data_IF_689760173694
#
_entry.id   IF_689760173694
#
_cell.length_a   1.000
_cell.length_b   1.000
_cell.length_c   1.000
_cell.angle_alpha   90.00
_cell.angle_beta   90.00
_cell.angle_gamma   90.00
#
_symmetry.space_group_name_H-M   'P 1'
#
loop_
_entity.id
_entity.type
_entity.pdbx_description
1 polymer ?
#
# COMPACT_ATOMS: atom_id res chain seq x y z
N UNK A 1 -42.01 -14.76 1.66
CA UNK A 1 -41.24 -13.26 0.84
C UNK A 1 -40.59 -13.41 1.97
N UNK A 2 -39.38 -13.87 1.85
CA UNK A 2 -38.07 -13.47 2.76
C UNK A 2 -36.91 -13.62 1.78
N UNK A 3 -36.77 -12.19 1.62
CA UNK A 3 -35.81 -11.91 1.07
C UNK A 3 -35.33 -9.97 1.96
N UNK A 4 -34.05 -9.56 2.63
CA UNK A 4 -32.54 -10.38 2.60
C UNK A 4 -32.30 -9.36 3.98
N UNK A 5 -32.60 -9.86 4.93
CA UNK A 5 -31.79 -9.64 6.07
C UNK A 5 -30.52 -9.81 6.06
N UNK A 6 -29.82 -10.42 5.04
CA UNK A 6 -28.59 -10.98 4.81
C UNK A 6 -28.03 -9.55 3.81
N UNK A 7 -28.81 -9.12 3.34
CA UNK A 7 -28.24 -7.85 2.61
C UNK A 7 -27.50 -7.02 3.44
N UNK A 8 -28.91 -6.74 3.89
CA UNK A 8 -28.12 -5.62 5.11
C UNK A 8 -27.22 -5.39 6.27
N UNK A 9 -26.92 -6.81 6.57
CA UNK A 9 -25.87 -7.04 7.79
C UNK A 9 -24.73 -7.01 6.71
N UNK A 10 -24.47 -7.34 5.49
CA UNK A 10 -23.50 -7.70 4.97
C UNK A 10 -23.20 -6.20 4.28
N UNK A 11 -24.20 -5.23 3.98
CA UNK A 11 -23.56 -3.80 4.17
C UNK A 11 -23.12 -3.34 5.14
N UNK A 12 -23.00 -3.57 6.71
CA UNK A 12 -22.73 -3.27 7.71
C UNK A 12 -21.26 -3.72 8.00
N UNK A 13 -21.10 -4.89 7.98
CA UNK A 13 -19.67 -5.52 7.86
C UNK A 13 -18.12 -5.18 7.16
N UNK A 14 -18.59 -4.03 5.77
CA UNK A 14 -17.95 -3.46 5.86
C UNK A 14 -17.14 -2.38 6.42
N UNK A 15 -16.39 -2.16 6.73
CA UNK A 15 -15.77 -0.97 7.45
C UNK A 15 -16.10 -0.11 6.05
N UNK A 16 -16.39 1.01 6.49
CA UNK A 16 -16.61 2.29 5.17
C UNK A 16 -14.51 2.37 5.02
N UNK A 17 -14.23 1.90 3.79
CA UNK A 17 -12.96 2.51 3.85
C UNK A 17 -12.79 3.85 2.76
N UNK A 18 -12.12 4.48 3.60
CA UNK A 18 -12.51 6.10 3.12
C UNK A 18 -11.06 6.25 2.24
N UNK A 19 -10.68 6.33 1.34
CA UNK A 19 -9.12 6.16 0.75
C UNK A 19 -9.00 7.44 0.94
N UNK A 20 -9.57 8.47 1.35
CA UNK A 20 -8.68 10.10 1.23
C UNK A 20 -7.91 9.94 2.64
N UNK A 21 -8.87 9.26 3.95
CA UNK A 21 -8.11 8.91 5.26
C UNK A 21 -6.77 7.83 4.53
N UNK A 22 -6.89 6.99 3.90
CA UNK A 22 -5.75 6.01 3.92
C UNK A 22 -5.00 6.45 2.90
N UNK A 23 -5.28 7.83 1.81
CA UNK A 23 -4.11 8.45 1.64
C UNK A 23 -3.22 9.65 2.46
N UNK A 24 -4.22 10.36 3.21
CA UNK A 24 -3.30 10.64 4.77
C UNK A 24 -2.62 9.77 5.51
N UNK A 25 -3.01 8.35 5.64
CA UNK A 25 -2.26 8.48 6.56
C UNK A 25 -1.05 7.63 5.82
N UNK A 26 -0.85 7.62 4.59
CA UNK A 26 0.14 7.03 3.81
C UNK A 26 1.44 7.77 3.73
N UNK A 27 1.26 9.14 3.87
CA UNK A 27 1.68 10.52 3.32
C UNK A 27 2.06 10.54 5.01
N UNK A 28 1.13 10.28 6.28
CA UNK A 28 1.88 10.44 7.17
C UNK A 28 3.29 9.70 7.86
N UNK A 29 3.16 8.41 7.62
CA UNK A 29 3.72 6.76 7.70
C UNK A 29 5.28 7.19 6.92
N UNK A 30 4.88 8.09 6.08
CA UNK A 30 6.57 8.33 5.37
C UNK A 30 6.96 9.74 5.24
N UNK A 31 6.39 10.10 6.87
CA UNK A 31 6.56 12.00 6.65
C UNK A 31 6.55 12.59 5.46
N UNK A 32 5.67 12.50 4.54
CA UNK A 32 5.55 13.34 3.03
C UNK A 32 4.50 14.15 3.13
N UNK A 33 4.81 15.43 2.82
CA UNK A 33 4.16 16.50 2.38
C UNK A 33 2.96 16.62 1.03
N UNK A 34 1.97 16.66 0.91
CA UNK A 34 1.42 16.55 -0.30
C UNK A 34 2.25 17.44 -2.05
N UNK A 35 3.46 17.70 -1.18
CA UNK A 35 4.42 18.22 -3.04
C UNK A 35 5.17 16.81 -3.17
N UNK A 36 5.38 16.45 -2.06
CA UNK A 36 6.31 15.13 -1.98
C UNK A 36 5.32 14.03 -2.89
N UNK A 37 3.84 13.95 -2.22
CA UNK A 37 3.24 12.99 -3.26
C UNK A 37 3.29 13.62 -4.69
N UNK A 38 2.97 14.92 -4.82
CA UNK A 38 2.86 15.36 -5.83
C UNK A 38 3.67 15.16 -7.34
N UNK A 39 4.91 15.38 -7.09
CA UNK A 39 6.23 14.88 -7.69
C UNK A 39 6.15 13.33 -7.59
N UNK A 40 5.73 12.71 -6.88
CA UNK A 40 6.02 10.85 -6.97
C UNK A 40 4.30 9.88 -7.90
N UNK A 41 3.52 11.15 -7.51
CA UNK A 41 2.31 10.28 -8.01
C UNK A 41 2.15 10.83 -9.37
N UNK A 42 2.17 12.31 -10.12
CA UNK A 42 2.51 12.73 -11.02
C UNK A 42 1.20 13.63 -11.36
N UNK A 43 0.46 13.94 -10.43
CA UNK A 43 -0.78 14.70 -9.79
C UNK A 43 -0.45 16.18 -9.66
N UNK A 44 -0.90 17.30 -10.00
CA UNK A 44 -0.95 18.25 -9.81
C UNK A 44 -1.18 18.64 -8.69
N UNK A 45 -0.13 19.47 -7.09
CA UNK A 45 -0.26 19.65 -6.10
C UNK A 45 -1.55 20.37 -6.19
N UNK A 46 -2.10 21.31 -6.85
CA UNK A 46 -3.59 21.91 -6.73
C UNK A 46 -4.61 21.00 -6.64
N UNK A 47 -4.71 20.02 -7.29
CA UNK A 47 -5.36 18.67 -7.40
C UNK A 47 -5.13 17.93 -6.40
N UNK A 48 -4.84 17.79 -6.14
CA UNK A 48 -4.39 16.97 -4.67
C UNK A 48 -4.94 17.68 -3.44
N UNK A 49 -4.22 19.07 -3.57
CA UNK A 49 -5.20 20.09 -2.48
C UNK A 49 -6.40 20.12 -2.09
N UNK A 50 -6.45 20.17 -3.52
CA UNK A 50 -8.26 20.36 -3.62
C UNK A 50 -9.26 18.97 -3.07
N UNK A 51 -9.06 18.05 -3.91
CA UNK A 51 -8.94 16.57 -3.52
C UNK A 51 -9.17 16.22 -1.80
N UNK A 52 -8.71 16.97 -1.22
CA UNK A 52 -7.83 16.30 -0.02
C UNK A 52 -8.75 17.30 1.10
N UNK A 53 -8.87 18.41 0.60
CA UNK A 53 -9.46 19.53 1.53
C UNK A 53 -10.81 19.77 1.56
N UNK A 54 -11.76 19.20 0.36
CA UNK A 54 -13.08 19.42 0.08
C UNK A 54 -13.45 18.43 -0.10
N UNK A 55 -12.61 16.66 0.33
CA UNK A 55 -13.14 15.47 0.61
C UNK A 55 -13.29 14.84 -1.08
N UNK A 56 -13.07 15.35 -1.72
CA UNK A 56 -13.56 14.91 -3.28
C UNK A 56 -12.53 13.56 -3.76
N UNK A 57 -13.58 12.48 -3.65
CA UNK A 57 -13.13 11.11 -3.53
C UNK A 57 -12.33 10.78 -5.48
N UNK A 58 -11.00 10.49 -5.18
CA UNK A 58 -10.34 10.05 -6.57
C UNK A 58 -11.16 8.84 -7.42
N UNK A 59 -10.96 9.36 -8.50
CA UNK A 59 -11.28 8.33 -9.36
C UNK A 59 -10.45 7.13 -9.25
N UNK A 60 -10.97 6.41 -10.07
CA UNK A 60 -10.31 4.95 -10.72
C UNK A 60 -8.75 4.72 -10.57
N UNK A 61 -8.55 6.58 -12.17
CA UNK A 61 -7.52 6.25 -12.37
C UNK A 61 -6.19 6.96 -11.40
N UNK A 62 -6.98 8.26 -11.10
CA UNK A 62 -6.82 9.04 -9.80
C UNK A 62 -6.37 8.29 -8.99
N UNK A 63 -6.71 7.32 -8.12
CA UNK A 63 -5.78 6.42 -7.31
C UNK A 63 -4.99 5.19 -7.80
N UNK A 64 -5.33 5.09 -9.07
CA UNK A 64 -3.99 4.33 -9.27
C UNK A 64 -2.59 4.80 -9.96
N UNK A 65 -2.99 6.08 -9.69
CA UNK A 65 -1.33 7.01 -10.00
C UNK A 65 -0.99 7.17 -8.53
N UNK A 66 -2.12 7.54 -7.53
CA UNK A 66 -1.84 8.09 -6.03
C UNK A 66 -0.84 6.55 -5.56
N UNK A 67 -1.42 5.20 -5.91
CA UNK A 67 -0.93 3.85 -5.20
C UNK A 67 0.69 3.89 -5.93
N UNK A 68 0.43 3.90 -7.46
CA UNK A 68 2.05 4.06 -8.09
C UNK A 68 2.95 4.98 -7.55
N UNK A 69 2.83 6.57 -7.10
CA UNK A 69 3.64 7.03 -5.99
C UNK A 69 3.50 7.34 -4.83
N UNK A 70 3.31 6.04 -4.10
CA UNK A 70 3.66 5.20 -2.99
C UNK A 70 4.28 4.04 -3.24
N UNK A 71 4.21 3.36 -4.19
CA UNK A 71 5.00 2.07 -4.57
C UNK A 71 4.20 1.04 -3.75
N UNK A 72 3.05 1.18 -3.89
CA UNK A 72 2.01 -0.12 -3.53
C UNK A 72 1.04 -0.35 -4.40
N UNK A 73 0.55 -1.60 -4.49
CA UNK A 73 -0.51 -2.34 -5.63
C UNK A 73 -1.71 -1.71 -4.79
N UNK A 74 -2.93 -1.87 -5.84
CA UNK A 74 -4.31 -1.65 -5.53
C UNK A 74 -4.71 -2.18 -4.31
N UNK A 75 -4.71 -3.58 -4.26
CA UNK A 75 -4.79 -4.49 -3.37
C UNK A 75 -4.32 -4.45 -1.88
N UNK A 76 -3.24 -3.67 -1.36
CA UNK A 76 -2.25 -3.14 -0.63
C UNK A 76 -2.60 -1.79 -0.18
N UNK A 77 -3.44 -0.83 -0.83
CA UNK A 77 -4.23 -0.01 -0.94
C UNK A 77 -5.23 0.15 -0.12
N UNK A 78 -6.46 -0.82 0.13
CA UNK A 78 -7.32 -1.02 0.38
C UNK A 78 -7.28 -2.35 1.42
N UNK A 79 -6.40 -3.09 1.38
CA UNK A 79 -5.95 -4.05 2.34
C UNK A 79 -4.49 -3.96 2.85
N UNK A 80 -4.32 -3.20 3.67
CA UNK A 80 -3.08 -2.83 4.37
C UNK A 80 -2.85 -4.02 5.20
N UNK A 81 -1.26 -4.06 5.15
CA UNK A 81 -0.79 -5.25 5.56
C UNK A 81 -0.75 -6.98 4.95
N UNK A 82 -1.77 -6.92 3.61
CA UNK A 82 -1.75 -8.11 2.54
C UNK A 82 -0.56 -8.96 2.47
N UNK A 83 0.33 -7.90 1.94
CA UNK A 83 1.80 -8.90 1.95
C UNK A 83 2.44 -9.24 2.71
N UNK A 84 1.89 -8.94 3.85
CA UNK A 84 2.68 -9.76 5.04
C UNK A 84 1.44 -11.22 5.75
N UNK A 85 0.38 -10.88 5.26
CA UNK A 85 -0.31 -12.32 5.64
C UNK A 85 0.09 -13.23 5.21
N UNK A 86 0.16 -14.31 6.12
CA UNK A 86 0.22 -15.62 5.91
C UNK A 86 1.78 -16.12 5.74
N UNK A 87 3.07 -15.18 5.63
CA UNK A 87 4.47 -15.54 6.49
C UNK A 87 4.34 -16.08 7.21
N UNK A 88 5.16 -16.93 7.21
CA UNK A 88 5.89 -17.67 8.66
C UNK A 88 6.85 -16.79 9.28
N UNK A 89 7.06 -17.23 10.69
CA UNK A 89 8.21 -16.12 11.38
C UNK A 89 9.30 -15.98 10.73
N UNK A 90 9.78 -16.89 9.95
CA UNK A 90 11.33 -16.64 9.22
C UNK A 90 11.08 -16.16 8.40
N UNK A 91 9.99 -16.04 7.57
CA UNK A 91 9.69 -14.95 6.44
C UNK A 91 9.46 -13.85 6.70
N UNK A 92 8.72 -13.38 8.03
CA UNK A 92 9.15 -12.10 8.58
C UNK A 92 9.96 -11.26 8.75
N UNK A 93 11.04 -12.16 9.82
CA UNK A 93 12.45 -12.03 10.30
C UNK A 93 13.35 -11.64 8.79
N UNK A 94 13.07 -12.59 8.08
CA UNK A 94 14.17 -12.18 6.87
C UNK A 94 13.81 -10.80 5.61
N UNK A 95 12.44 -10.53 5.71
CA UNK A 95 11.85 -9.36 5.04
C UNK A 95 11.96 -8.28 6.02
N UNK A 96 12.08 -8.22 7.25
CA UNK A 96 12.51 -7.04 8.64
C UNK A 96 14.04 -6.86 8.36
N UNK A 97 15.09 -7.56 8.49
CA UNK A 97 16.39 -7.79 8.42
C UNK A 97 17.22 -7.33 6.68
N UNK A 98 16.24 -7.85 5.26
CA UNK A 98 16.05 -7.22 4.41
C UNK A 98 15.68 -5.76 3.90
N UNK A 99 14.92 -5.29 4.50
CA UNK A 99 14.15 -4.34 4.45
C UNK A 99 15.45 -3.05 5.47
N UNK A 100 15.94 -3.40 6.10
CA UNK A 100 16.94 -2.64 7.28
C UNK A 100 18.37 -2.23 6.49
N UNK A 101 18.65 -3.14 5.75
CA UNK A 101 20.07 -3.31 4.97
C UNK A 101 19.93 -2.24 3.90
N UNK A 102 20.97 -1.46 3.48
CA UNK A 102 21.10 -0.50 2.01
C UNK A 102 21.12 -0.90 1.30
N UNK A 103 20.79 -0.15 -0.02
CA UNK A 103 20.14 -0.86 -1.35
C UNK A 103 21.66 -1.78 -1.80
N UNK A 104 23.18 -1.29 -1.58
CA UNK A 104 23.99 -2.28 -2.01
C UNK A 104 24.18 -3.71 -1.51
N UNK A 105 23.77 -3.80 0.06
CA UNK A 105 23.56 -4.71 0.77
C UNK A 105 22.50 -6.01 0.38
N UNK A 106 21.02 -5.46 0.08
CA UNK A 106 20.13 -5.93 -0.18
C UNK A 106 20.71 -6.31 -1.78
N UNK A 107 20.88 -6.09 -2.81
CA UNK A 107 21.87 -7.01 -3.76
C UNK A 107 22.59 -8.50 -3.57
N UNK A 108 23.83 -7.55 -2.13
CA UNK A 108 24.30 -9.25 -1.93
C UNK A 108 23.42 -9.97 -1.39
N UNK A 109 22.35 -9.71 -0.32
CA UNK A 109 21.33 -10.67 0.26
C UNK A 109 21.05 -11.63 -0.63
N UNK A 110 20.44 -11.16 -2.12
CA UNK A 110 19.66 -11.43 -2.83
C UNK A 110 20.65 -12.26 -3.65
N UNK A 111 21.72 -11.90 -3.97
CA UNK A 111 22.87 -12.69 -5.01
C UNK A 111 23.14 -14.03 -3.95
N UNK A 112 23.12 -13.52 -2.83
CA UNK A 112 23.46 -15.25 -1.84
C UNK A 112 22.79 -16.11 -1.42
N UNK A 113 21.12 -15.56 -1.50
CA UNK A 113 19.86 -16.61 -1.57
C UNK A 113 19.76 -17.00 -2.87
N UNK A 114 20.03 -16.59 -3.87
CA UNK A 114 19.73 -17.34 -5.74
C UNK A 114 21.32 -18.12 -5.72
N UNK A 115 22.67 -17.90 -4.87
CA UNK A 115 23.48 -19.10 -4.92
C UNK A 115 23.16 -20.44 -3.92
N UNK A 116 22.78 -20.05 -2.52
CA UNK A 116 22.27 -21.09 -1.94
C UNK A 116 21.32 -22.31 -2.56
N UNK A 117 19.74 -21.19 -3.51
CA UNK A 117 19.04 -21.82 -4.38
C UNK A 117 19.51 -23.15 -5.49
N UNK A 118 21.09 -22.45 -5.92
CA UNK A 118 21.52 -23.23 -6.91
C UNK A 118 22.24 -24.23 -6.54
N UNK A 119 22.63 -24.68 -5.11
CA UNK A 119 23.06 -25.84 -4.54
C UNK A 119 22.37 -26.89 -4.19
N UNK A 120 21.29 -26.27 -4.15
CA UNK A 120 19.99 -27.19 -3.82
C UNK A 120 19.54 -28.21 -4.73
N UNK A 121 20.05 -27.74 -5.96
CA UNK A 121 19.19 -28.63 -7.06
C UNK A 121 20.63 -29.48 -8.42
#
# INVERSE_FOLDING_TARGET
MRADIRYTAARFLMKDFNPLERIRGLCTERNWSYYQLSKASGIPYSTLNTMLHKENMPSLPTLQKLCQGFGISMAEFFEPGRNQRGLTENQRQCLSLFTSLPAKDQELALAFMKGLGRKLN
#
